data_IF_615033896191
#
_entry.id   IF_615033896191
#
_cell.length_a   1.000
_cell.length_b   1.000
_cell.length_c   1.000
_cell.angle_alpha   90.00
_cell.angle_beta   90.00
_cell.angle_gamma   90.00
#
_symmetry.space_group_name_H-M   'P 1'
#
loop_
_entity.id
_entity.type
_entity.pdbx_description
1 polymer ?
#
# COMPACT_ATOMS: atom_id res chain seq x y z
N UNK A 1 -1.18 0.67 23.14
CA UNK A 1 -0.43 -0.80 24.00
C UNK A 1 0.48 -0.19 24.93
N UNK A 2 0.26 -0.90 26.56
CA UNK A 2 1.42 -0.42 27.08
C UNK A 2 2.87 -0.91 26.95
N UNK A 3 3.17 -0.77 25.98
CA UNK A 3 4.94 -1.51 25.51
C UNK A 3 6.44 -0.62 26.30
N UNK A 4 6.21 -1.78 27.31
CA UNK A 4 7.36 -1.26 28.06
C UNK A 4 6.34 -0.81 29.60
N UNK A 5 5.43 -0.54 29.85
CA UNK A 5 4.91 -0.48 31.38
C UNK A 5 5.02 -1.85 32.19
N UNK A 6 4.56 -2.90 31.38
CA UNK A 6 4.54 -4.44 32.01
C UNK A 6 5.77 -5.38 31.37
N UNK A 7 6.09 -6.32 32.34
CA UNK A 7 7.22 -7.34 32.70
C UNK A 7 6.91 -7.74 31.24
N UNK A 8 8.02 -8.13 30.77
CA UNK A 8 8.15 -8.91 29.17
C UNK A 8 7.12 -10.47 29.37
N UNK A 9 7.39 -10.53 30.80
CA UNK A 9 6.52 -11.89 31.03
C UNK A 9 4.82 -11.89 30.92
N UNK A 10 4.36 -10.80 31.36
CA UNK A 10 3.31 -10.38 31.22
C UNK A 10 2.43 -9.89 29.69
N UNK A 11 3.52 -9.46 29.01
CA UNK A 11 2.92 -9.51 27.61
C UNK A 11 3.16 -10.51 26.83
N UNK A 12 4.06 -11.52 27.02
CA UNK A 12 3.94 -12.86 26.16
C UNK A 12 2.64 -13.75 26.78
N UNK A 13 2.37 -13.32 28.11
CA UNK A 13 1.18 -14.08 28.11
C UNK A 13 -0.11 -13.41 27.97
N UNK A 14 -0.15 -12.07 27.62
CA UNK A 14 -1.41 -11.59 26.62
C UNK A 14 -1.28 -11.45 25.45
N UNK A 15 -0.22 -12.11 25.11
CA UNK A 15 -0.17 -12.26 23.35
C UNK A 15 -0.64 -13.27 22.86
N UNK A 16 -0.57 -14.28 24.38
CA UNK A 16 -0.83 -15.89 24.18
C UNK A 16 -2.55 -15.44 23.86
N UNK A 17 -2.85 -14.86 25.21
CA UNK A 17 -4.11 -14.84 25.15
C UNK A 17 -5.00 -14.36 24.42
N UNK A 18 -4.60 -13.28 23.58
CA UNK A 18 -5.08 -12.33 22.26
C UNK A 18 -5.07 -13.36 21.18
N UNK A 19 -4.17 -14.63 20.87
CA UNK A 19 -3.77 -15.14 19.79
C UNK A 19 -4.73 -16.38 19.99
N UNK A 20 -5.01 -16.73 20.86
CA UNK A 20 -6.21 -17.59 21.35
C UNK A 20 -7.46 -17.13 21.21
N UNK A 21 -8.13 -15.84 21.34
CA UNK A 21 -8.90 -15.21 21.30
C UNK A 21 -9.41 -14.57 19.99
N UNK A 22 -9.18 -15.02 18.87
CA UNK A 22 -9.23 -14.06 17.70
C UNK A 22 -10.68 -13.79 17.12
N UNK A 23 -11.75 -14.17 17.41
CA UNK A 23 -13.10 -13.27 17.74
C UNK A 23 -13.56 -12.60 18.36
N UNK A 24 -12.91 -12.41 19.52
CA UNK A 24 -13.58 -11.12 21.03
C UNK A 24 -12.16 -10.95 21.44
N UNK A 25 -11.58 -9.51 21.74
CA UNK A 25 -11.37 -9.29 22.40
C UNK A 25 -11.16 -9.60 24.21
N UNK A 26 -10.35 -10.41 24.83
CA UNK A 26 -10.34 -11.18 26.22
C UNK A 26 -10.24 -9.98 27.43
N UNK A 27 -10.71 -8.65 27.03
CA UNK A 27 -9.99 -7.37 27.62
C UNK A 27 -10.54 -7.84 28.98
N UNK A 28 -11.21 -8.49 29.74
CA UNK A 28 -11.14 -9.22 31.71
C UNK A 28 -9.67 -9.81 32.09
N UNK A 29 -9.52 -10.35 31.01
CA UNK A 29 -8.29 -11.43 31.49
C UNK A 29 -7.19 -10.74 31.24
N UNK A 30 -6.95 -9.80 29.95
CA UNK A 30 -5.78 -8.73 30.06
C UNK A 30 -5.90 -8.06 31.22
N UNK A 31 -6.88 -7.66 31.67
CA UNK A 31 -6.82 -6.17 33.00
C UNK A 31 -6.09 -7.18 34.19
N UNK A 32 -6.70 -8.52 34.66
CA UNK A 32 -6.58 -9.75 35.53
C UNK A 32 -4.66 -9.49 35.56
N UNK A 33 -4.20 -9.96 34.26
CA UNK A 33 -3.03 -10.36 34.09
C UNK A 33 -1.97 -9.17 34.27
N UNK A 34 -2.50 -7.81 34.17
CA UNK A 34 -1.74 -6.66 33.99
C UNK A 34 -2.11 -5.93 36.02
N UNK A 35 -3.33 -6.58 36.28
CA UNK A 35 -2.90 -6.23 37.71
C UNK A 35 -2.16 -7.11 38.62
N UNK A 36 -2.53 -8.18 38.33
CA UNK A 36 -1.93 -9.19 39.12
C UNK A 36 0.01 -9.33 39.19
N UNK A 37 0.60 -8.02 38.35
CA UNK A 37 1.89 -8.03 38.07
C UNK A 37 2.01 -6.91 39.46
N UNK A 38 3.32 -6.54 40.35
CA UNK A 38 3.29 -6.15 40.85
C UNK A 38 3.84 -4.51 40.44
N UNK A 39 3.14 -3.15 41.06
CA UNK A 39 3.55 -2.43 40.33
C UNK A 39 4.19 -1.54 41.12
N UNK A 40 5.71 -1.43 40.67
CA UNK A 40 6.56 -0.02 41.18
C UNK A 40 6.33 1.19 40.69
N UNK A 41 7.18 1.51 41.73
CA UNK A 41 6.73 3.20 41.90
C UNK A 41 6.74 3.70 41.20
N UNK A 42 7.50 3.36 39.77
CA UNK A 42 7.67 4.00 38.50
C UNK A 42 6.23 4.03 37.10
N UNK A 43 5.51 3.13 37.68
CA UNK A 43 4.56 3.11 36.75
C UNK A 43 3.50 3.51 36.37
N UNK A 44 3.48 4.31 36.97
CA UNK A 44 3.02 5.81 36.18
C UNK A 44 3.72 6.49 35.24
N UNK A 45 5.11 6.59 35.35
CA UNK A 45 5.82 7.19 34.66
C UNK A 45 6.05 6.73 33.35
N UNK A 46 6.03 4.90 33.50
CA UNK A 46 6.58 4.30 32.39
C UNK A 46 5.81 4.31 31.36
N UNK A 47 3.90 4.11 32.15
CA UNK A 47 2.71 4.32 31.32
C UNK A 47 2.75 5.91 30.70
N UNK A 48 2.86 6.95 31.01
CA UNK A 48 2.94 8.21 30.06
C UNK A 48 4.23 8.05 29.23
N UNK A 49 4.90 7.49 29.61
CA UNK A 49 6.44 7.21 28.56
C UNK A 49 6.01 6.26 27.30
N UNK A 50 4.87 5.00 27.45
CA UNK A 50 4.59 4.06 26.30
C UNK A 50 3.45 5.08 25.76
N UNK A 51 2.72 5.87 26.56
CA UNK A 51 1.75 6.26 25.40
C UNK A 51 2.24 7.46 24.55
N UNK A 52 2.83 8.37 24.77
CA UNK A 52 3.92 9.12 24.20
C UNK A 52 4.61 8.87 23.16
N UNK A 53 5.15 7.42 23.36
CA UNK A 53 5.87 6.51 22.36
C UNK A 53 4.74 5.98 21.08
N UNK A 54 3.79 5.58 21.90
CA UNK A 54 2.79 5.00 21.42
C UNK A 54 2.37 6.15 19.97
N UNK A 55 1.48 7.74 20.52
CA UNK A 55 1.10 8.80 20.05
C UNK A 55 2.43 8.87 18.65
N UNK A 56 3.41 9.05 19.26
CA UNK A 56 4.82 9.20 18.14
C UNK A 56 4.45 8.07 16.75
N UNK A 57 4.44 6.78 17.13
CA UNK A 57 4.37 5.75 16.34
C UNK A 57 3.00 6.02 15.33
N UNK A 58 2.08 6.18 16.17
CA UNK A 58 0.60 6.49 15.12
C UNK A 58 0.98 7.51 14.49
N UNK A 59 1.27 8.42 14.74
CA UNK A 59 1.72 9.79 14.15
C UNK A 59 2.30 9.33 12.49
N UNK A 60 3.37 8.43 12.51
CA UNK A 60 3.98 7.97 11.43
C UNK A 60 2.95 7.40 10.97
N UNK A 61 2.68 7.67 9.41
CA UNK A 61 1.44 7.56 8.36
C UNK A 61 2.51 6.54 7.68
N UNK A 62 1.54 5.27 7.54
CA UNK A 62 1.93 3.74 7.14
C UNK A 62 2.93 3.67 6.08
N UNK A 63 2.81 4.64 5.08
CA UNK A 63 3.77 5.25 3.70
C UNK A 63 5.17 4.87 4.17
N UNK A 64 5.63 5.63 6.01
CA UNK A 64 7.13 5.22 6.50
C UNK A 64 7.84 4.27 7.38
N UNK A 65 6.58 3.32 7.55
CA UNK A 65 6.56 2.16 7.96
C UNK A 65 7.30 0.93 6.57
N UNK A 66 7.03 1.48 5.72
CA UNK A 66 7.87 0.72 4.03
C UNK A 66 9.15 0.84 4.47
N UNK A 67 10.07 0.55 5.21
CA UNK A 67 11.47 0.25 5.12
C UNK A 67 11.14 -1.36 5.33
N UNK A 68 10.30 -2.21 4.42
CA UNK A 68 10.75 -3.30 4.17
C UNK A 68 11.60 -3.60 2.65
N UNK A 69 12.68 -3.91 2.77
CA UNK A 69 13.80 -3.97 1.95
C UNK A 69 14.04 -3.69 0.21
N UNK A 70 14.42 -2.97 -0.27
CA UNK A 70 14.72 -1.95 -1.24
C UNK A 70 14.73 -3.48 -2.62
N UNK A 71 15.10 -4.75 -2.29
CA UNK A 71 14.82 -6.14 -2.80
C UNK A 71 13.73 -6.29 -3.28
N UNK A 72 12.32 -6.03 -2.23
CA UNK A 72 10.80 -6.74 -2.85
C UNK A 72 10.06 -4.92 -3.36
N UNK A 73 10.75 -4.01 -2.99
CA UNK A 73 9.84 -2.59 -4.01
C UNK A 73 10.67 -2.44 -5.39
N UNK A 74 11.70 -3.50 -5.75
CA UNK A 74 12.22 -3.50 -7.10
C UNK A 74 11.86 -4.55 -7.66
N UNK A 75 10.77 -6.14 -7.42
CA UNK A 75 10.00 -6.33 -7.42
C UNK A 75 8.85 -6.18 -8.26
N UNK A 76 8.01 -5.45 -7.38
CA UNK A 76 6.81 -4.86 -6.81
C UNK A 76 6.63 -3.39 -8.07
N UNK A 77 8.20 -2.84 -8.52
CA UNK A 77 7.79 -2.10 -9.31
C UNK A 77 8.06 -2.88 -11.13
N UNK A 78 8.77 -3.77 -11.48
CA UNK A 78 8.60 -4.93 -12.19
C UNK A 78 7.62 -5.21 -12.98
N UNK A 79 7.16 -5.97 -12.03
CA UNK A 79 5.65 -6.49 -12.05
C UNK A 79 4.43 -5.53 -12.48
N UNK A 80 4.68 -4.02 -11.77
CA UNK A 80 3.72 -2.96 -12.76
C UNK A 80 4.08 -2.79 -13.84
N UNK A 81 5.63 -2.06 -14.26
CA UNK A 81 5.84 -2.05 -15.81
C UNK A 81 4.88 -3.32 -16.57
N UNK A 82 5.81 -4.87 -16.24
CA UNK A 82 5.16 -5.81 -16.89
C UNK A 82 3.61 -5.66 -17.43
N UNK A 83 2.76 -5.64 -15.81
CA UNK A 83 1.10 -5.30 -16.01
C UNK A 83 0.85 -4.21 -17.56
N UNK A 84 1.78 -3.41 -16.88
CA UNK A 84 1.55 -1.86 -18.18
C UNK A 84 1.47 -2.43 -19.61
N UNK A 85 2.85 -2.90 -19.88
CA UNK A 85 3.44 -3.54 -21.15
C UNK A 85 2.44 -4.07 -21.52
N UNK A 86 1.37 -5.16 -20.73
CA UNK A 86 1.04 -6.31 -20.94
C UNK A 86 -0.58 -5.03 -21.73
N UNK A 87 -1.00 -4.54 -20.68
CA UNK A 87 -1.91 -3.76 -20.62
C UNK A 87 -1.81 -2.86 -22.24
N UNK A 88 -0.92 -1.80 -22.74
CA UNK A 88 -0.20 -1.53 -23.43
C UNK A 88 -0.79 -2.61 -24.89
N UNK A 89 0.18 -3.60 -24.41
CA UNK A 89 0.15 -4.46 -26.01
C UNK A 89 -1.08 -4.87 -26.61
N UNK A 90 -2.02 -5.21 -25.33
CA UNK A 90 -3.57 -5.26 -25.84
C UNK A 90 -4.39 -4.07 -26.63
N UNK A 91 -3.99 -2.94 -25.72
CA UNK A 91 -4.72 -1.98 -26.21
C UNK A 91 -4.36 -1.37 -27.79
N UNK A 92 -2.97 -1.41 -28.24
CA UNK A 92 -2.01 -1.08 -29.36
C UNK A 92 -2.66 -1.97 -30.41
N UNK A 93 -2.96 -3.39 -30.03
CA UNK A 93 -3.56 -4.80 -30.91
C UNK A 93 -5.13 -4.23 -31.57
N UNK A 94 -5.91 -3.84 -30.56
CA UNK A 94 -6.94 -3.38 -30.92
C UNK A 94 -7.08 -2.23 -31.64
N UNK A 95 -6.52 -1.27 -31.16
CA UNK A 95 -6.40 -0.17 -31.89
C UNK A 95 -5.95 -0.30 -33.47
N UNK A 96 -5.04 -0.98 -33.40
CA UNK A 96 -4.27 -1.65 -34.90
C UNK A 96 -5.61 -2.61 -35.69
N UNK A 97 -6.22 -3.70 -34.85
CA UNK A 97 -7.31 -4.18 -35.66
C UNK A 97 -8.34 -3.08 -36.11
N UNK A 98 -9.10 -2.57 -34.71
CA UNK A 98 -10.12 -1.52 -35.40
C UNK A 98 -10.08 -0.61 -37.00
N UNK A 99 -8.49 0.14 -37.06
CA UNK A 99 -8.36 0.39 -37.97
C UNK A 99 -8.07 -0.39 -39.02
N UNK A 100 -8.01 -1.68 -38.62
CA UNK A 100 -7.79 -2.61 -40.18
C UNK A 100 -9.03 -2.77 -40.77
N UNK A 101 -10.21 -3.00 -39.45
CA UNK A 101 -11.71 -3.37 -40.16
C UNK A 101 -12.01 -2.48 -40.64
N UNK A 102 -11.82 -0.85 -40.13
CA UNK A 102 -12.45 0.49 -40.80
C UNK A 102 -11.94 0.13 -42.09
N UNK A 103 -10.42 0.04 -42.66
CA UNK A 103 -9.98 -0.13 -44.11
C UNK A 103 -10.49 -0.54 -44.87
N UNK A 104 -10.74 -2.60 -44.45
CA UNK A 104 -11.14 -3.43 -44.75
C UNK A 104 -12.87 -3.00 -45.22
N UNK A 105 -14.06 -1.90 -44.69
CA UNK A 105 -15.08 -1.77 -44.71
C UNK A 105 -15.51 -0.23 -45.51
N UNK A 106 -14.29 0.16 -45.11
CA UNK A 106 -14.24 1.84 -45.84
C UNK A 106 -12.84 2.07 -46.56
N UNK A 107 -12.86 1.57 -47.85
CA UNK A 107 -11.23 1.52 -48.85
C UNK A 107 -10.89 3.01 -48.94
N UNK A 108 -11.71 4.23 -48.91
CA UNK A 108 -11.63 5.21 -48.95
C UNK A 108 -11.47 6.51 -47.48
N UNK A 109 -11.23 5.72 -46.35
CA UNK A 109 -11.05 6.43 -45.29
C UNK A 109 -9.92 6.62 -45.10
N UNK A 110 -9.61 7.77 -45.36
CA UNK A 110 -8.24 8.05 -45.00
C UNK A 110 -7.48 8.16 -43.77
N UNK A 111 -7.31 7.28 -43.26
CA UNK A 111 -6.26 7.33 -41.64
C UNK A 111 -5.28 8.40 -41.53
N UNK A 112 -4.70 8.73 -42.34
CA UNK A 112 -3.83 10.06 -42.31
C UNK A 112 -5.07 11.62 -42.04
N UNK A 113 -5.97 11.52 -42.26
CA UNK A 113 -6.52 12.92 -42.26
C UNK A 113 -6.66 13.29 -40.58
N UNK A 114 -7.02 12.70 -39.58
CA UNK A 114 -6.80 12.89 -37.76
C UNK A 114 -5.60 13.17 -37.78
N UNK A 115 -4.95 12.78 -38.29
CA UNK A 115 -3.21 12.77 -37.92
C UNK A 115 -2.92 14.11 -38.71
N UNK A 116 -3.13 14.82 -39.87
CA UNK A 116 -2.94 15.62 -40.41
C UNK A 116 -3.98 17.00 -39.58
N UNK A 117 -5.42 16.80 -38.96
CA UNK A 117 -5.89 17.24 -38.35
C UNK A 117 -4.76 17.90 -36.59
N UNK A 118 -4.44 17.04 -36.48
CA UNK A 118 -3.32 16.93 -34.97
C UNK A 118 -2.44 17.65 -35.60
N UNK A 119 -1.78 17.40 -36.86
CA UNK A 119 -0.81 17.84 -37.09
C UNK A 119 -0.83 19.75 -37.70
N UNK A 120 -1.90 20.13 -37.78
CA UNK A 120 -2.20 21.62 -38.38
C UNK A 120 -2.83 22.04 -37.01
N UNK A 121 -3.49 21.51 -35.88
CA UNK A 121 -3.64 22.63 -34.74
C UNK A 121 -2.45 22.39 -33.57
N UNK A 122 -1.25 21.38 -34.02
CA UNK A 122 -0.04 20.95 -33.04
C UNK A 122 1.51 21.58 -33.95
N UNK A 123 1.28 22.43 -34.78
CA UNK A 123 2.83 22.34 -35.59
C UNK A 123 3.79 22.16 -34.55
N UNK A 124 3.70 22.87 -33.47
CA UNK A 124 5.35 23.25 -32.70
C UNK A 124 5.75 21.58 -32.33
N UNK A 125 4.77 20.34 -31.96
CA UNK A 125 5.36 19.29 -31.28
C UNK A 125 5.99 18.17 -32.03
N UNK A 126 5.57 18.49 -33.34
CA UNK A 126 5.43 16.74 -34.45
C UNK A 126 6.91 17.92 -35.54
N UNK A 127 7.12 19.29 -35.42
CA UNK A 127 8.19 19.85 -36.13
C UNK A 127 9.79 19.73 -35.94
N UNK A 128 10.25 18.42 -35.68
CA UNK A 128 11.43 18.04 -35.90
C UNK A 128 12.21 17.16 -37.11
#
# INVERSE_FOLDING_TARGET
MMAGAIPKRTQERIQKLMAANVDTYPWQEVVDAVLADEAGPDLVERGLRGQRDWFARAQVPATARAGRTARVAGKTALAYVLSQAIFFAIYTGAVVFVLNLAKHHWPSFDIYAPLEWARSVAPGVFGR
#
